data_IF_743282746595
#
_entry.id   IF_743282746595
#
_cell.length_a   1.000
_cell.length_b   1.000
_cell.length_c   1.000
_cell.angle_alpha   90.00
_cell.angle_beta   90.00
_cell.angle_gamma   90.00
#
_symmetry.space_group_name_H-M   'P 1'
#
loop_
_entity.id
_entity.type
_entity.pdbx_description
1 polymer ?
#
# COMPACT_ATOMS: atom_id res chain seq x y z
N UNK A 1 -29.59 2.14 13.92
CA UNK A 1 -28.86 1.24 14.82
C UNK A 1 -28.51 0.28 13.61
N UNK A 2 -29.41 -0.25 12.32
CA UNK A 2 -29.07 -1.10 11.36
C UNK A 2 -28.48 -0.23 10.31
N UNK A 3 -28.48 1.10 9.98
CA UNK A 3 -27.35 1.67 9.13
C UNK A 3 -26.12 2.00 9.92
N UNK A 4 -26.30 2.06 11.07
CA UNK A 4 -24.54 2.05 11.80
C UNK A 4 -23.97 0.56 11.98
N UNK A 5 -24.43 -0.48 12.05
CA UNK A 5 -23.90 -2.14 12.21
C UNK A 5 -23.25 -1.62 10.79
N UNK A 6 -24.37 -1.33 9.44
CA UNK A 6 -23.99 -2.18 8.02
C UNK A 6 -22.63 -0.91 7.81
N UNK A 7 -22.93 0.53 8.18
CA UNK A 7 -21.64 1.19 7.99
C UNK A 7 -20.17 0.47 8.59
N UNK A 8 -20.24 0.03 9.45
CA UNK A 8 -19.46 -0.91 10.21
C UNK A 8 -18.30 -2.23 9.09
N UNK A 9 -19.30 -2.16 8.92
CA UNK A 9 -19.08 -3.86 8.05
C UNK A 9 -18.41 -3.90 6.56
N UNK A 10 -19.46 -2.77 5.93
CA UNK A 10 -18.84 -1.90 4.67
C UNK A 10 -17.06 -1.72 4.99
N UNK A 11 -16.52 -1.10 6.19
CA UNK A 11 -15.65 -0.56 6.17
C UNK A 11 -14.55 -1.48 6.44
N UNK A 12 -15.23 -2.51 7.54
CA UNK A 12 -13.97 -3.65 7.47
C UNK A 12 -13.57 -4.67 6.47
N UNK A 13 -15.00 -4.89 4.97
CA UNK A 13 -15.21 -5.56 4.07
C UNK A 13 -13.39 -4.83 3.41
N UNK A 14 -13.99 -3.31 3.10
CA UNK A 14 -13.32 -2.23 2.12
C UNK A 14 -11.58 -2.74 2.16
N UNK A 15 -11.25 -3.05 3.74
CA UNK A 15 -10.08 -2.64 4.29
C UNK A 15 -9.57 -4.44 4.18
N UNK A 16 -10.10 -5.34 4.59
CA UNK A 16 -9.68 -6.61 3.72
C UNK A 16 -9.33 -6.44 2.11
N UNK A 17 -10.46 -6.17 1.57
CA UNK A 17 -9.97 -5.94 0.25
C UNK A 17 -8.86 -4.97 -0.65
N UNK A 18 -8.29 -4.38 0.04
CA UNK A 18 -7.36 -3.42 -0.24
C UNK A 18 -5.77 -4.36 0.46
N UNK A 19 -6.48 -5.04 1.08
CA UNK A 19 -5.09 -5.72 1.71
C UNK A 19 -5.16 -7.31 0.23
N UNK A 20 -6.27 -7.81 0.39
CA UNK A 20 -5.81 -9.05 -1.03
C UNK A 20 -5.45 -8.16 -2.17
N UNK A 21 -6.02 -6.63 -2.64
CA UNK A 21 -5.38 -6.42 -3.68
C UNK A 21 -4.13 -6.21 -3.11
N UNK A 22 -3.41 -5.28 -2.31
CA UNK A 22 -1.94 -5.68 -2.06
C UNK A 22 -1.07 -6.77 -2.48
N UNK A 23 -2.13 -7.87 -1.92
CA UNK A 23 -1.45 -9.56 -1.93
C UNK A 23 -0.92 -9.62 -3.11
N UNK A 24 -2.16 -9.43 -4.48
CA UNK A 24 -2.21 -10.02 -5.72
C UNK A 24 -1.32 -9.19 -6.20
N UNK A 25 -0.76 -7.66 -6.00
CA UNK A 25 0.02 -6.52 -6.58
C UNK A 25 1.54 -7.20 -6.10
N UNK A 26 1.52 -7.26 -4.75
CA UNK A 26 2.92 -7.97 -4.58
C UNK A 26 3.54 -9.61 -5.57
N UNK A 27 2.36 -10.64 -5.53
CA UNK A 27 2.71 -11.41 -5.84
C UNK A 27 3.08 -11.32 -7.77
N UNK A 28 2.29 -10.00 -8.53
CA UNK A 28 2.55 -9.65 -9.58
C UNK A 28 4.29 -9.11 -9.84
N UNK A 29 4.29 -8.20 -8.96
CA UNK A 29 5.20 -7.29 -9.13
C UNK A 29 6.93 -8.36 -8.43
N UNK A 30 6.60 -9.32 -8.03
CA UNK A 30 7.74 -10.46 -7.40
C UNK A 30 8.87 -10.70 -8.97
N UNK A 31 8.07 -11.26 -9.86
CA UNK A 31 9.10 -11.58 -10.63
C UNK A 31 9.16 -10.74 -11.93
N UNK A 32 9.04 -9.55 -11.70
CA UNK A 32 9.26 -8.52 -12.58
C UNK A 32 10.95 -8.21 -13.08
N UNK A 33 11.71 -8.34 -12.17
CA UNK A 33 12.87 -8.18 -12.60
C UNK A 33 13.59 -9.85 -11.97
N UNK A 34 13.38 -10.83 -11.31
CA UNK A 34 13.95 -11.65 -10.55
C UNK A 34 12.96 -12.63 -11.53
N UNK A 35 12.54 -12.53 -12.31
CA UNK A 35 12.18 -13.79 -13.42
C UNK A 35 13.03 -13.93 -14.29
N UNK A 36 13.69 -12.34 -14.89
CA UNK A 36 14.84 -12.41 -15.79
C UNK A 36 16.14 -12.96 -15.21
N UNK A 37 16.54 -12.91 -14.00
CA UNK A 37 17.56 -13.01 -13.52
C UNK A 37 17.56 -15.29 -13.65
N UNK A 38 16.45 -15.31 -13.53
CA UNK A 38 16.29 -17.17 -13.25
C UNK A 38 16.18 -17.65 -14.82
N UNK A 39 15.52 -17.02 -16.01
CA UNK A 39 15.75 -17.12 -17.03
C UNK A 39 16.81 -16.71 -17.84
N UNK A 40 17.76 -15.89 -17.39
CA UNK A 40 19.32 -15.78 -17.91
C UNK A 40 18.92 -14.51 -18.97
N UNK A 41 17.27 -14.04 -19.28
CA UNK A 41 17.16 -13.08 -19.98
C UNK A 41 17.96 -11.96 -20.07
N UNK A 42 17.97 -11.58 -18.70
CA UNK A 42 19.23 -10.37 -18.50
C UNK A 42 20.35 -10.07 -19.28
N UNK A 43 20.79 -11.25 -19.52
CA UNK A 43 22.32 -11.00 -19.68
C UNK A 43 21.84 -10.47 -21.58
N UNK A 44 20.85 -11.06 -22.33
CA UNK A 44 20.16 -10.97 -23.23
C UNK A 44 20.06 -8.93 -23.36
N UNK A 45 19.28 -8.47 -22.83
CA UNK A 45 18.72 -7.68 -22.31
C UNK A 45 19.72 -6.19 -21.91
N UNK A 46 20.89 -6.44 -21.30
CA UNK A 46 21.64 -5.77 -20.83
C UNK A 46 22.94 -5.21 -21.95
N UNK A 47 22.86 -6.20 -23.31
CA UNK A 47 23.51 -5.66 -24.51
C UNK A 47 23.09 -4.99 -25.03
N UNK A 48 22.00 -5.07 -25.17
CA UNK A 48 21.54 -3.79 -25.96
C UNK A 48 21.68 -2.44 -25.35
N UNK A 49 21.82 -1.17 -26.36
CA UNK A 49 22.12 0.24 -26.42
C UNK A 49 21.38 0.77 -25.15
N UNK A 50 20.57 0.05 -24.51
CA UNK A 50 19.35 0.84 -23.59
C UNK A 50 18.89 0.17 -22.49
N UNK A 51 19.81 -0.90 -22.63
CA UNK A 51 19.75 -2.04 -22.08
C UNK A 51 19.21 -2.09 -20.28
N UNK A 52 20.46 -0.87 -19.68
CA UNK A 52 20.03 -1.41 -18.03
C UNK A 52 19.09 0.19 -17.69
N UNK A 53 19.45 0.94 -17.74
CA UNK A 53 18.67 2.07 -16.47
C UNK A 53 17.63 2.65 -17.32
N UNK A 54 17.54 2.42 -18.79
CA UNK A 54 16.33 2.83 -19.43
C UNK A 54 15.13 1.74 -19.29
N UNK A 55 16.29 0.43 -19.47
CA UNK A 55 15.05 -0.73 -19.62
C UNK A 55 14.22 -0.76 -17.53
N UNK A 56 15.20 -0.25 -16.89
CA UNK A 56 14.83 -0.41 -15.60
C UNK A 56 13.28 0.47 -15.29
N UNK A 57 13.99 2.28 -15.61
CA UNK A 57 12.86 3.17 -15.44
C UNK A 57 11.51 2.30 -16.41
N UNK A 58 11.38 2.09 -17.30
CA UNK A 58 10.15 1.49 -18.27
C UNK A 58 9.40 0.48 -17.69
N UNK A 59 10.46 -0.27 -17.11
CA UNK A 59 9.57 -1.39 -15.93
C UNK A 59 9.02 -1.34 -14.95
N UNK A 60 9.88 -0.29 -14.39
CA UNK A 60 9.20 0.37 -13.39
C UNK A 60 7.93 0.98 -13.35
N UNK A 61 8.00 2.29 -14.54
CA UNK A 61 6.86 3.14 -14.87
C UNK A 61 5.61 2.05 -15.11
N UNK A 62 5.78 1.19 -16.24
CA UNK A 62 5.21 -0.23 -16.63
C UNK A 62 4.46 -0.80 -15.82
N UNK A 63 5.32 -1.37 -14.68
CA UNK A 63 4.23 -1.97 -13.22
C UNK A 63 3.85 -0.69 -12.51
N UNK A 64 3.72 0.20 -12.35
CA UNK A 64 3.18 1.45 -11.25
C UNK A 64 2.16 1.67 -12.32
N UNK A 65 1.75 1.63 -13.53
CA UNK A 65 0.93 2.42 -14.32
C UNK A 65 -0.42 1.21 -14.27
N UNK A 66 0.45 -0.46 -14.30
CA UNK A 66 -0.09 -1.56 -14.55
C UNK A 66 -0.89 -1.67 -12.98
N UNK A 67 -0.46 -1.42 -11.95
CA UNK A 67 -0.49 -1.60 -10.68
C UNK A 67 -1.68 -0.23 -10.22
N UNK A 68 -1.63 1.06 -10.83
CA UNK A 68 -2.53 1.97 -10.63
C UNK A 68 -3.85 1.75 -11.13
N UNK A 69 -4.11 1.38 -12.40
CA UNK A 69 -4.94 1.04 -13.56
C UNK A 69 -5.51 -0.49 -12.78
N UNK A 70 -4.93 -1.07 -12.07
CA UNK A 70 -5.43 -2.65 -11.51
C UNK A 70 -6.22 -1.93 -10.65
N UNK A 71 -5.74 -0.71 -9.60
CA UNK A 71 -5.88 -0.50 -8.34
C UNK A 71 -7.69 0.18 -8.73
N UNK A 72 -6.97 1.16 -9.48
CA UNK A 72 -8.58 2.43 -9.51
C UNK A 72 -9.91 1.45 -10.10
N UNK A 73 -9.35 0.26 -11.05
CA UNK A 73 -10.74 -0.42 -11.37
C UNK A 73 -11.47 -1.33 -10.37
N UNK A 74 -10.52 -2.22 -9.08
CA UNK A 74 -10.60 -2.63 -8.53
C UNK A 74 -11.40 -2.00 -7.34
N UNK A 75 -11.24 -0.87 -6.39
CA UNK A 75 -11.59 0.00 -5.86
C UNK A 75 -13.04 0.68 -6.44
N UNK A 76 -13.27 1.28 -7.50
CA UNK A 76 -14.36 1.28 -8.68
C UNK A 76 -15.45 0.09 -8.30
N UNK A 77 -14.66 -0.71 -8.37
CA UNK A 77 -16.03 -2.18 -8.98
C UNK A 77 -16.49 -2.21 -7.42
N UNK A 78 -15.37 -2.06 -6.39
CA UNK A 78 -15.89 -2.59 -5.47
C UNK A 78 -16.98 -1.44 -4.39
N UNK A 79 -16.69 -0.27 -4.71
CA UNK A 79 -17.31 1.19 -4.11
C UNK A 79 -19.08 0.79 -4.89
N UNK A 80 -18.96 0.84 -6.24
CA UNK A 80 -20.37 0.47 -6.76
C UNK A 80 -20.71 -0.70 -6.42
N UNK A 81 -20.29 -1.88 -6.16
CA UNK A 81 -20.95 -3.13 -5.39
C UNK A 81 -21.80 -2.84 -3.94
N UNK A 82 -20.68 -2.12 -3.13
CA UNK A 82 -20.98 -1.55 -1.95
C UNK A 82 -22.18 -0.41 -1.94
N UNK A 83 -22.42 0.41 -2.62
CA UNK A 83 -22.99 1.61 -2.98
C UNK A 83 -24.85 1.09 -3.68
N UNK A 84 -24.24 0.09 -4.36
CA UNK A 84 -25.58 -0.50 -4.69
C UNK A 84 -26.09 -1.64 -3.71
N UNK A 85 -25.59 -2.33 -2.96
CA UNK A 85 -26.07 -2.97 -1.55
C UNK A 85 -26.68 -2.42 -0.30
N UNK A 86 -26.18 -1.00 -0.34
CA UNK A 86 -26.25 -0.40 0.96
C UNK A 86 -27.21 1.19 0.57
N UNK A 87 -27.13 1.32 -0.78
CA UNK A 87 -27.69 2.49 -0.98
C UNK A 87 -26.75 3.78 -0.77
N UNK A 88 -27.12 5.07 -2.14
CA UNK A 88 -26.52 6.16 -2.05
C UNK A 88 -26.67 7.12 -0.62
N UNK A 89 -28.05 7.15 -0.11
CA UNK A 89 -27.98 7.79 0.64
C UNK A 89 -27.09 7.80 1.94
N UNK A 90 -26.75 6.69 2.21
CA UNK A 90 -25.47 6.51 3.41
C UNK A 90 -24.73 7.46 3.47
N UNK A 91 -23.84 8.05 1.79
CA UNK A 91 -22.83 8.26 1.62
C UNK A 91 -22.64 10.22 1.93
N UNK A 92 -24.17 10.75 2.24
CA UNK A 92 -24.15 12.01 3.20
C UNK A 92 -24.27 12.22 4.43
N UNK A 93 -23.92 10.71 5.34
CA UNK A 93 -23.78 10.76 6.72
C UNK A 93 -22.77 11.18 7.20
N UNK A 94 -22.78 11.91 8.07
CA UNK A 94 -21.40 12.40 8.91
C UNK A 94 -20.80 11.32 9.41
N UNK A 95 -19.47 11.20 9.46
CA UNK A 95 -18.21 9.98 9.96
C UNK A 95 -18.48 10.32 11.54
N UNK A 96 -18.64 11.78 11.87
CA UNK A 96 -18.76 11.71 13.33
C UNK A 96 -19.66 10.70 14.30
N UNK A 97 -20.98 10.30 13.20
CA UNK A 97 -22.14 9.69 14.09
C UNK A 97 -21.68 8.30 14.05
N UNK A 98 -20.64 7.80 13.51
CA UNK A 98 -20.01 6.48 13.83
C UNK A 98 -19.16 5.88 15.06
N UNK A 99 -18.17 7.01 15.07
CA UNK A 99 -17.36 6.44 15.76
C UNK A 99 -16.84 7.45 17.10
N UNK A 100 -17.16 8.22 17.42
CA UNK A 100 -17.09 9.42 17.93
C UNK A 100 -17.73 10.79 17.93
N UNK A 101 -18.54 11.27 18.81
CA UNK A 101 -19.21 12.83 18.98
C UNK A 101 -18.22 13.89 18.78
N UNK A 102 -16.81 13.99 19.50
CA UNK A 102 -15.97 14.70 20.11
C UNK A 102 -14.76 15.12 19.16
N UNK A 103 -14.46 14.11 18.84
CA UNK A 103 -12.96 14.56 17.88
C UNK A 103 -13.00 14.23 16.41
N UNK A 104 -13.61 13.54 15.72
CA UNK A 104 -13.81 13.72 14.08
C UNK A 104 -13.64 14.59 13.27
N UNK A 105 -12.50 14.51 12.15
CA UNK A 105 -12.89 15.58 11.36
C UNK A 105 -14.23 15.71 10.35
N UNK A 106 -14.63 16.87 10.25
CA UNK A 106 -16.51 17.14 9.92
C UNK A 106 -16.30 16.44 7.83
N UNK A 107 -16.30 15.42 7.49
CA UNK A 107 -16.18 14.31 6.69
C UNK A 107 -17.36 14.13 6.69
N UNK A 108 -18.02 13.65 5.45
CA UNK A 108 -19.41 12.80 5.23
C UNK A 108 -18.17 11.37 4.32
N UNK A 109 -19.64 10.29 4.70
CA UNK A 109 -18.89 9.18 4.33
C UNK A 109 -18.41 8.92 2.73
N UNK A 110 -19.16 9.64 2.17
CA UNK A 110 -18.16 9.79 0.73
C UNK A 110 -16.80 10.31 0.72
N UNK A 111 -16.48 11.31 1.19
CA UNK A 111 -15.46 12.34 1.46
C UNK A 111 -14.35 10.89 1.76
N UNK A 112 -14.51 10.25 3.04
CA UNK A 112 -13.98 9.23 3.38
C UNK A 112 -13.49 8.12 2.90
N UNK A 113 -14.60 7.77 1.70
CA UNK A 113 -14.28 6.59 1.16
C UNK A 113 -13.06 7.12 0.01
N UNK A 114 -13.08 8.56 -0.72
CA UNK A 114 -12.10 9.21 -1.45
C UNK A 114 -10.93 9.20 -0.49
N UNK A 115 -10.80 9.59 0.58
CA UNK A 115 -9.77 9.59 1.35
C UNK A 115 -8.64 8.32 1.31
N UNK A 116 -9.84 7.03 1.93
CA UNK A 116 -9.10 6.29 1.75
C UNK A 116 -8.72 5.24 0.93
N UNK A 117 -9.56 5.65 -0.29
CA UNK A 117 -8.69 4.60 -1.69
C UNK A 117 -7.33 5.77 -2.10
N UNK A 118 -7.14 6.97 -1.83
CA UNK A 118 -5.93 7.59 -2.06
C UNK A 118 -5.44 7.42 -1.23
N UNK A 119 -5.15 7.05 0.32
CA UNK A 119 -4.45 6.34 1.63
C UNK A 119 -3.93 4.99 0.75
N UNK A 120 -4.55 4.45 0.69
CA UNK A 120 -4.87 2.68 0.05
C UNK A 120 -4.00 2.28 -1.26
N UNK A 121 -4.30 3.49 -2.59
CA UNK A 121 -3.47 3.52 -3.27
C UNK A 121 -2.13 3.74 -3.26
N UNK A 122 -1.17 5.17 -2.21
CA UNK A 122 -0.71 5.22 -2.02
C UNK A 122 0.53 4.34 -1.30
N UNK A 123 0.10 3.50 -0.48
CA UNK A 123 0.28 2.55 0.50
C UNK A 123 0.69 1.49 -0.69
N UNK A 124 -0.50 0.94 -1.16
CA UNK A 124 0.00 -0.18 -2.01
C UNK A 124 1.41 -0.38 -2.96
N UNK A 125 0.99 1.25 -3.63
CA UNK A 125 2.42 1.91 -4.40
C UNK A 125 3.94 1.71 -3.72
N UNK A 126 3.87 1.86 -2.70
CA UNK A 126 5.18 2.11 -1.66
C UNK A 126 5.55 0.70 -1.53
N UNK A 127 4.38 -0.16 -1.25
CA UNK A 127 4.97 -1.58 -0.96
C UNK A 127 5.02 -2.40 -1.93
N UNK A 128 4.60 -2.14 -3.03
CA UNK A 128 4.96 -2.72 -4.35
C UNK A 128 6.81 -1.92 -5.18
N UNK A 129 6.45 -0.69 -4.50
CA UNK A 129 8.03 0.19 -4.51
C UNK A 129 9.34 -0.85 -3.90
N UNK A 130 8.23 -1.10 -2.77
CA UNK A 130 9.65 -2.20 -1.74
C UNK A 130 9.66 -3.46 -2.29
N UNK A 131 8.61 -4.26 -3.38
CA UNK A 131 8.77 -5.57 -3.56
C UNK A 131 9.68 -5.78 -5.04
N UNK A 132 9.54 -4.26 -5.71
CA UNK A 132 10.25 -3.91 -6.96
C UNK A 132 11.71 -4.06 -6.59
N UNK A 133 12.44 -3.26 -5.35
CA UNK A 133 13.37 -3.13 -4.69
C UNK A 133 14.07 -4.60 -4.64
N UNK A 134 13.49 -5.26 -3.76
CA UNK A 134 13.92 -6.73 -3.99
C UNK A 134 13.92 -7.71 -4.89
N UNK A 135 12.62 -7.29 -5.84
CA UNK A 135 13.18 -8.13 -7.06
C UNK A 135 14.10 -8.11 -8.02
N UNK A 136 14.64 -6.59 -7.68
CA UNK A 136 16.22 -6.30 -8.44
C UNK A 136 16.84 -6.65 -7.88
N UNK A 137 17.11 -6.88 -6.33
CA UNK A 137 18.30 -7.56 -6.19
C UNK A 137 18.36 -9.18 -5.65
N UNK A 138 17.32 -9.54 -5.62
CA UNK A 138 17.47 -11.07 -5.56
C UNK A 138 17.31 -11.79 -6.61
N UNK A 139 17.51 -13.25 -6.92
CA UNK A 139 17.73 -13.89 -8.53
C UNK A 139 16.55 -14.68 -8.10
N UNK A 140 15.86 -15.13 -7.16
CA UNK A 140 14.63 -16.08 -7.05
C UNK A 140 13.37 -15.17 -6.85
N UNK A 141 12.58 -15.30 -7.42
CA UNK A 141 11.26 -15.28 -7.42
C UNK A 141 10.41 -15.89 -6.21
N UNK A 142 10.79 -17.08 -5.65
CA UNK A 142 9.79 -17.32 -4.32
C UNK A 142 10.35 -16.93 -3.11
N UNK A 143 11.62 -16.25 -3.29
CA UNK A 143 12.82 -15.82 -2.06
C UNK A 143 11.77 -14.05 -1.82
N UNK A 144 11.73 -13.45 -3.24
CA UNK A 144 11.26 -11.73 -3.42
C UNK A 144 9.83 -12.11 -2.78
N UNK A 145 8.79 -13.50 -2.84
CA UNK A 145 7.68 -13.32 -3.02
C UNK A 145 7.45 -13.61 -1.45
N UNK A 146 8.35 -14.04 -0.88
CA UNK A 146 8.31 -14.66 0.75
C UNK A 146 8.45 -13.37 1.44
N UNK A 147 9.68 -12.99 1.14
CA UNK A 147 9.96 -11.49 1.84
C UNK A 147 9.49 -10.11 2.18
N UNK A 148 8.59 -10.14 0.45
CA UNK A 148 7.64 -9.34 0.45
C UNK A 148 6.23 -9.58 1.27
N UNK A 149 5.24 -10.52 1.38
CA UNK A 149 4.42 -10.91 2.47
C UNK A 149 4.86 -10.88 3.59
N UNK A 150 6.48 -11.14 3.99
CA UNK A 150 6.66 -10.54 5.51
C UNK A 150 6.54 -9.34 5.57
N UNK A 151 7.34 -8.84 4.35
CA UNK A 151 7.14 -7.22 5.00
C UNK A 151 5.48 -6.40 4.91
N UNK A 152 4.97 -7.04 3.94
CA UNK A 152 3.31 -6.33 3.86
C UNK A 152 2.67 -6.58 5.40
N UNK A 153 2.85 -7.88 6.14
CA UNK A 153 2.11 -8.06 7.53
C UNK A 153 3.38 -7.24 8.45
N UNK A 154 4.21 -7.13 8.21
CA UNK A 154 4.99 -6.51 8.98
C UNK A 154 4.69 -5.64 10.24
N UNK A 155 3.44 -4.71 9.88
CA UNK A 155 3.31 -3.34 10.65
C UNK A 155 2.21 -3.76 11.57
N UNK A 156 1.19 -5.26 10.74
CA UNK A 156 0.66 -6.06 11.94
C UNK A 156 1.44 -6.37 13.34
N UNK A 157 2.65 -7.28 12.71
CA UNK A 157 2.94 -7.76 13.66
C UNK A 157 3.54 -6.95 14.86
N UNK A 158 4.08 -5.60 14.37
CA UNK A 158 5.26 -4.51 15.44
C UNK A 158 3.85 -4.14 16.03
N UNK A 159 3.02 -3.50 15.66
CA UNK A 159 1.38 -3.31 16.37
C UNK A 159 1.35 -4.37 17.34
N UNK A 160 1.37 -5.79 17.02
CA UNK A 160 0.07 -6.24 17.82
C UNK A 160 1.58 -7.28 18.62
N UNK A 161 2.51 -8.06 18.29
CA UNK A 161 3.42 -8.10 19.12
C UNK A 161 4.78 -7.67 19.92
N UNK A 162 4.68 -6.70 19.61
CA UNK A 162 5.83 -5.37 19.90
C UNK A 162 4.82 -4.02 20.54
N UNK A 163 3.63 -4.08 20.72
CA UNK A 163 3.09 -2.81 20.76
C UNK A 163 3.59 -1.49 20.13
N UNK A 164 4.97 -1.34 19.33
CA UNK A 164 5.52 -0.83 18.62
C UNK A 164 4.70 0.22 17.50
N UNK A 165 3.46 1.22 18.05
CA UNK A 165 3.19 1.96 17.24
C UNK A 165 3.94 3.15 16.36
N UNK A 166 4.88 3.27 16.87
CA UNK A 166 5.77 4.44 15.69
C UNK A 166 6.37 3.41 14.51
N UNK A 167 6.56 2.19 14.83
CA UNK A 167 7.38 1.36 13.34
C UNK A 167 6.25 0.87 12.83
N UNK A 168 5.06 0.75 13.30
CA UNK A 168 3.45 0.10 12.56
C UNK A 168 3.12 1.07 11.55
N UNK A 169 3.70 2.66 11.59
CA UNK A 169 2.85 3.52 11.01
C UNK A 169 3.93 4.28 9.92
N UNK A 170 5.77 3.78 10.29
CA UNK A 170 6.67 4.10 9.48
C UNK A 170 6.55 2.99 7.95
N UNK A 171 6.27 1.84 8.21
CA UNK A 171 6.57 0.74 7.34
C UNK A 171 5.65 0.89 5.83
N UNK A 172 6.39 0.59 4.73
CA UNK A 172 5.58 0.61 3.54
C UNK A 172 3.89 0.00 3.32
N UNK A 173 3.80 -0.88 4.42
CA UNK A 173 2.34 -1.56 3.82
C UNK A 173 1.19 -0.96 5.33
N UNK A 174 1.73 0.35 5.89
CA UNK A 174 1.09 0.70 7.54
C UNK A 174 -0.20 1.06 7.31
N UNK A 175 -0.45 1.51 5.62
CA UNK A 175 -1.83 2.26 5.34
C UNK A 175 -3.02 0.85 5.42
N UNK A 176 -2.46 -0.31 4.95
CA UNK A 176 -3.29 -1.43 4.51
C UNK A 176 -3.60 -2.38 5.52
N UNK A 177 -3.23 -2.28 6.49
CA UNK A 177 -2.88 -3.71 7.79
C UNK A 177 -4.56 -3.51 8.50
N UNK A 178 -4.57 -4.74 9.00
CA UNK A 178 -5.86 -5.57 9.85
C UNK A 178 -6.63 -4.56 10.75
N UNK A 179 -5.51 -4.11 11.33
CA UNK A 179 -5.61 -3.52 12.83
C UNK A 179 -5.68 -2.15 13.28
N UNK A 180 -4.54 -2.01 12.47
CA UNK A 180 -3.84 -0.56 12.19
C UNK A 180 -3.75 -0.17 10.91
N UNK A 181 -4.78 0.06 10.46
CA UNK A 181 -5.31 0.48 9.08
C UNK A 181 -5.27 1.99 9.37
N UNK A 182 -5.02 2.46 7.73
CA UNK A 182 -5.31 4.55 8.36
C UNK A 182 -6.46 4.80 8.94
N UNK A 183 -7.49 3.99 8.18
CA UNK A 183 -9.06 4.25 8.91
C UNK A 183 -9.16 4.00 10.66
N UNK A 184 -8.49 3.23 11.20
CA UNK A 184 -8.46 2.90 12.44
C UNK A 184 -7.62 3.92 12.58
N UNK A 185 -6.36 4.37 12.49
CA UNK A 185 -5.73 6.06 12.94
C UNK A 185 -6.55 6.67 12.67
N UNK A 186 -7.38 7.01 12.06
CA UNK A 186 -8.02 7.84 11.39
C UNK A 186 -9.68 8.48 12.72
N UNK A 187 -9.89 7.15 13.38
CA UNK A 187 -10.83 7.16 13.78
C UNK A 187 -10.34 7.32 15.32
N UNK A 188 -9.38 6.59 15.72
CA UNK A 188 -8.91 6.66 16.86
C UNK A 188 -8.18 7.78 17.95
N UNK A 189 -8.17 9.28 16.76
CA UNK A 189 -7.17 10.13 17.05
C UNK A 189 -5.77 9.90 17.56
N UNK A 190 -4.79 9.07 16.75
CA UNK A 190 -3.94 8.42 17.45
C UNK A 190 -2.74 9.49 16.78
N UNK A 191 -1.91 10.17 17.77
CA UNK A 191 -0.36 11.03 17.56
C UNK A 191 0.70 10.42 18.40
N UNK A 192 1.16 10.45 17.39
CA UNK A 192 2.72 9.88 17.48
C UNK A 192 4.07 11.07 17.83
N UNK A 193 4.05 10.84 19.25
CA UNK A 193 5.37 11.63 19.49
C UNK A 193 6.57 11.30 19.02
N UNK A 194 7.21 12.38 18.25
CA UNK A 194 8.51 12.09 18.01
C UNK A 194 9.49 13.75 18.26
N UNK A 195 10.65 13.33 18.59
CA UNK A 195 11.18 14.15 19.23
C UNK A 195 10.69 15.55 20.19
N UNK A 196 9.32 15.19 20.96
CA UNK A 196 8.69 16.37 21.80
C UNK A 196 7.58 17.00 20.83
N UNK A 197 7.32 16.96 19.86
CA UNK A 197 6.48 16.85 18.82
C UNK A 197 5.26 15.76 18.96
N UNK A 198 4.67 16.49 18.80
CA UNK A 198 2.68 15.50 18.54
C UNK A 198 2.67 15.52 16.83
N UNK A 199 2.87 14.19 16.05
CA UNK A 199 2.18 14.55 14.74
C UNK A 199 1.07 13.55 14.82
N UNK A 200 0.22 14.00 13.76
CA UNK A 200 -1.16 13.02 13.73
C UNK A 200 -1.06 12.09 12.91
N UNK A 201 -0.93 10.82 13.76
CA UNK A 201 -0.49 9.60 12.75
C UNK A 201 -1.05 9.25 11.39
N UNK A 202 -2.33 9.72 10.76
CA UNK A 202 -2.44 9.57 9.54
C UNK A 202 -1.63 10.46 8.72
N UNK A 203 -1.59 11.70 9.07
CA UNK A 203 -0.30 12.38 8.05
C UNK A 203 0.93 12.05 7.80
N UNK A 204 1.64 11.05 9.42
CA UNK A 204 2.43 10.28 9.46
C UNK A 204 2.80 8.64 8.51
N UNK A 205 1.77 8.58 8.32
CA UNK A 205 1.44 7.22 7.08
C UNK A 205 1.53 7.32 5.79
N UNK A 206 0.78 8.54 5.56
CA UNK A 206 1.12 9.53 3.90
C UNK A 206 1.99 10.07 3.31
N UNK A 207 3.09 10.81 4.48
CA UNK A 207 3.84 11.46 4.77
C UNK A 207 5.55 9.57 4.08
N UNK A 208 5.26 9.45 4.77
CA UNK A 208 6.05 7.86 5.13
C UNK A 208 6.09 6.94 3.73
N UNK A 209 4.54 6.69 3.07
CA UNK A 209 4.54 5.88 1.82
C UNK A 209 5.02 6.45 1.06
N UNK A 210 4.91 7.87 0.96
CA UNK A 210 5.20 8.78 -0.04
C UNK A 210 6.60 8.78 -0.14
N UNK A 211 7.72 9.59 0.96
CA UNK A 211 9.21 8.81 0.82
C UNK A 211 9.96 7.46 0.61
N UNK A 212 8.90 6.17 1.11
CA UNK A 212 9.48 5.38 0.49
C UNK A 212 9.56 4.49 -0.59
N UNK A 213 8.09 5.54 -1.31
CA UNK A 213 7.86 5.15 -3.33
C UNK A 213 8.80 5.30 -3.55
N UNK A 214 9.61 6.86 -3.19
CA UNK A 214 10.33 7.78 -3.91
C UNK A 214 12.15 6.75 -3.64
N UNK A 215 12.30 6.36 -2.52
CA UNK A 215 12.98 5.77 -2.13
C UNK A 215 13.24 4.64 -2.46
N UNK A 216 12.35 3.52 -2.50
CA UNK A 216 12.47 2.12 -2.67
C UNK A 216 12.75 2.16 -4.41
N UNK A 217 11.94 3.03 -5.32
CA UNK A 217 11.91 3.56 -6.80
C UNK A 217 13.40 3.30 -7.46
N UNK A 218 14.03 4.31 -6.22
CA UNK A 218 15.50 5.12 -6.91
C UNK A 218 16.59 3.44 -6.36
N UNK A 219 15.89 3.09 -5.18
CA UNK A 219 16.90 1.96 -4.47
C UNK A 219 16.88 0.30 -5.57
N UNK A 220 15.62 0.38 -6.27
CA UNK A 220 15.40 -0.68 -7.32
C UNK A 220 16.02 -0.26 -8.68
N UNK A 221 16.23 0.75 -9.16
CA UNK A 221 17.03 1.26 -10.47
C UNK A 221 18.33 1.05 -10.26
N UNK A 222 18.86 1.27 -8.88
CA UNK A 222 20.49 1.52 -7.94
C UNK A 222 20.98 0.05 -8.56
N UNK A 223 20.41 -0.73 -8.11
CA UNK A 223 20.10 -2.38 -7.87
C UNK A 223 20.47 -2.60 -9.10
N UNK A 224 19.41 -2.84 -10.00
CA UNK A 224 19.20 -3.00 -11.25
C UNK A 224 20.30 -2.88 -11.59
N UNK A 225 21.33 -1.29 -11.77
CA UNK A 225 22.24 -1.19 -12.47
C UNK A 225 23.45 -1.58 -11.97
N UNK A 226 23.49 -1.65 -11.32
CA UNK A 226 24.58 -2.54 -10.11
C UNK A 226 25.26 -3.92 -10.15
N UNK A 227 23.85 -4.56 -10.84
CA UNK A 227 23.70 -6.19 -10.97
C UNK A 227 24.44 -6.90 -12.05
N UNK A 228 25.88 -7.57 -11.03
CA UNK A 228 26.56 -8.05 -12.26
C UNK A 228 26.43 -9.84 -12.55
N UNK A 229 26.46 -9.50 -14.41
CA UNK A 229 26.24 -10.91 -14.56
C UNK A 229 27.01 -11.74 -14.16
N UNK A 230 26.93 -12.90 -13.08
CA UNK A 230 28.15 -13.08 -12.82
C UNK A 230 27.83 -14.95 -13.77
#
# INVERSE_FOLDING_TARGET
EIASCLVGSEMCIRDRYILCLAILCVAIAAPTFAGEYQTGGDSILRTTKYGRKQLAITKILAAFTLFVVTFLVGITVHILILDAAFGTDCLKTSFQMRYSIINLPNINLGQLQIILAAAGLLSVLATVSCTLFLSAKFKDTLTVLLISIVVLFMPLFAYVAMGATWLSTILPSAGIGMQNNFLSQLANFNYLNIGGMSFWTPHVILISAGIELFVFTFLAIHSYCRHQVA
#
